data_IF_043128293713
#
_entry.id   IF_043128293713
#
_cell.length_a   1.000
_cell.length_b   1.000
_cell.length_c   1.000
_cell.angle_alpha   90.00
_cell.angle_beta   90.00
_cell.angle_gamma   90.00
#
_symmetry.space_group_name_H-M   'P 1'
#
loop_
_entity.id
_entity.type
_entity.pdbx_description
1 polymer ?
#
# COMPACT_ATOMS: atom_id res chain seq x y z
N UNK A 1 -5.11 -0.57 10.30
CA UNK A 1 -4.51 -0.17 8.85
C UNK A 1 -3.50 -0.36 8.65
N UNK A 2 -3.08 0.01 6.90
CA UNK A 2 -2.05 -0.80 6.36
C UNK A 2 -0.62 -1.02 7.03
N UNK A 3 -0.31 0.33 7.25
CA UNK A 3 0.63 0.79 8.26
C UNK A 3 1.19 -0.68 9.32
N UNK A 4 -0.19 -0.64 10.30
CA UNK A 4 -0.31 -1.59 11.29
C UNK A 4 0.65 -2.92 10.97
N UNK A 5 -0.41 -3.48 10.25
CA UNK A 5 0.03 -4.89 9.52
C UNK A 5 1.35 -5.24 9.26
N UNK A 6 2.06 -4.00 7.87
CA UNK A 6 3.15 -4.30 7.77
C UNK A 6 4.39 -4.24 8.75
N UNK A 7 4.01 -3.18 9.70
CA UNK A 7 5.06 -3.42 10.95
C UNK A 7 4.79 -4.69 11.94
N UNK A 8 3.85 -5.56 12.00
CA UNK A 8 3.21 -6.52 12.61
C UNK A 8 4.21 -7.77 11.74
N UNK A 9 3.60 -8.10 10.50
CA UNK A 9 4.42 -8.72 9.70
C UNK A 9 6.27 -8.83 10.00
N UNK A 10 6.69 -7.55 9.78
CA UNK A 10 8.11 -7.51 9.93
C UNK A 10 9.04 -7.57 11.00
N UNK A 11 7.70 -7.49 12.19
CA UNK A 11 8.53 -7.54 13.25
C UNK A 11 8.77 -9.43 13.49
N UNK A 12 7.39 -9.95 13.43
CA UNK A 12 7.70 -11.34 13.51
C UNK A 12 8.47 -11.64 12.38
N UNK A 13 8.82 -11.38 11.09
CA UNK A 13 10.08 -12.07 10.19
C UNK A 13 11.23 -11.97 11.18
N UNK A 14 11.45 -10.66 11.64
CA UNK A 14 12.81 -10.25 12.42
C UNK A 14 13.27 -10.81 13.46
N UNK A 15 11.96 -11.26 14.14
CA UNK A 15 11.67 -11.88 15.73
C UNK A 15 11.95 -10.75 16.36
N UNK A 16 11.88 -9.80 16.52
CA UNK A 16 11.77 -7.94 17.03
C UNK A 16 10.32 -8.28 17.79
N UNK A 17 10.97 -7.45 19.14
CA UNK A 17 9.78 -7.08 19.81
C UNK A 17 9.05 -6.19 19.38
N UNK A 18 8.14 -5.26 19.79
CA UNK A 18 7.57 -4.27 19.73
C UNK A 18 8.45 -2.61 20.05
N UNK A 19 9.09 -3.37 21.30
CA UNK A 19 10.13 -2.19 21.95
C UNK A 19 11.67 -1.86 20.96
N UNK A 20 12.11 -3.26 20.93
CA UNK A 20 13.65 -3.26 20.65
C UNK A 20 12.83 -2.24 18.88
N UNK A 21 11.99 -2.72 17.83
CA UNK A 21 11.85 -2.25 16.21
C UNK A 21 11.25 -0.50 16.94
N UNK A 22 10.75 0.32 17.77
CA UNK A 22 10.96 1.28 18.45
C UNK A 22 12.11 2.02 18.49
N UNK A 23 13.21 1.32 19.26
CA UNK A 23 14.07 1.99 19.90
C UNK A 23 14.85 2.09 18.45
N UNK A 24 15.17 1.05 17.14
CA UNK A 24 15.84 1.18 16.17
C UNK A 24 15.48 1.59 14.96
N UNK A 25 14.06 1.96 15.18
CA UNK A 25 13.23 3.04 14.19
C UNK A 25 13.30 4.49 14.55
N UNK A 26 14.20 4.69 16.22
CA UNK A 26 14.05 6.33 17.11
C UNK A 26 13.10 6.72 17.27
N UNK A 27 11.79 5.86 16.82
CA UNK A 27 10.87 6.72 17.49
C UNK A 27 9.78 6.22 18.78
N UNK A 28 9.42 7.07 19.82
CA UNK A 28 8.82 7.01 20.88
C UNK A 28 8.50 5.74 20.84
N UNK A 29 8.50 4.95 21.98
CA UNK A 29 7.71 3.06 22.19
C UNK A 29 6.37 3.67 22.25
N UNK A 30 5.82 4.71 23.00
CA UNK A 30 4.27 4.71 23.13
C UNK A 30 3.71 5.05 21.52
N UNK A 31 4.47 5.99 20.98
CA UNK A 31 4.26 6.36 19.54
C UNK A 31 4.29 5.15 18.53
N UNK A 32 5.46 4.23 18.58
CA UNK A 32 5.26 3.50 17.66
C UNK A 32 4.41 2.31 18.16
N UNK A 33 4.17 2.11 19.71
CA UNK A 33 2.67 0.92 20.08
C UNK A 33 1.58 1.37 19.13
N UNK A 34 1.55 2.79 19.60
CA UNK A 34 0.17 3.46 18.72
C UNK A 34 -0.11 2.97 17.43
N UNK A 35 1.35 3.16 16.67
CA UNK A 35 1.53 2.47 15.38
C UNK A 35 1.07 1.39 14.61
N UNK A 36 2.05 0.54 15.78
CA UNK A 36 1.59 -1.22 15.60
C UNK A 36 0.42 -1.82 15.73
N UNK A 37 -0.51 -0.88 16.66
CA UNK A 37 -2.07 -1.70 17.37
C UNK A 37 -2.34 -0.82 16.14
N UNK A 38 -2.16 -0.03 15.19
CA UNK A 38 -3.46 0.22 14.16
C UNK A 38 -4.36 1.43 15.04
N UNK A 39 -4.01 2.31 15.76
CA UNK A 39 -4.68 3.45 16.60
C UNK A 39 -4.58 4.72 15.79
N UNK A 40 -3.49 4.91 15.18
CA UNK A 40 -2.90 5.88 14.01
C UNK A 40 -2.23 5.74 12.69
N UNK A 41 -2.22 6.70 12.16
CA UNK A 41 -1.42 6.63 10.70
C UNK A 41 0.27 7.16 11.13
N UNK A 42 1.27 6.48 10.29
CA UNK A 42 2.50 7.19 10.79
C UNK A 42 2.49 8.22 10.08
N UNK A 43 2.92 9.76 10.53
CA UNK A 43 3.21 11.03 9.46
C UNK A 43 4.12 10.52 8.94
N UNK A 44 4.68 11.44 7.77
CA UNK A 44 5.56 11.44 6.12
C UNK A 44 6.69 11.33 7.07
N UNK A 45 7.23 11.76 8.08
CA UNK A 45 8.43 11.25 9.00
C UNK A 45 8.89 9.84 9.35
N UNK A 46 7.93 9.61 10.27
CA UNK A 46 8.00 8.31 10.93
C UNK A 46 7.63 7.11 9.88
N UNK A 47 6.67 7.52 8.95
CA UNK A 47 7.13 6.26 7.63
C UNK A 47 8.59 6.42 7.17
N UNK A 48 9.05 7.20 6.88
CA UNK A 48 9.89 7.40 6.51
C UNK A 48 11.51 6.91 7.00
N UNK A 49 11.30 6.62 8.82
CA UNK A 49 11.99 5.95 9.62
C UNK A 49 11.85 4.67 9.45
N UNK A 50 10.77 4.32 9.18
CA UNK A 50 9.70 3.25 9.12
C UNK A 50 10.29 2.33 7.42
N UNK A 51 10.51 3.12 6.50
CA UNK A 51 10.88 2.90 5.42
C UNK A 51 12.19 2.10 5.46
N UNK A 52 13.41 3.10 6.14
CA UNK A 52 14.45 2.84 6.03
C UNK A 52 14.61 1.53 7.40
N UNK A 53 14.33 1.43 8.34
CA UNK A 53 14.09 0.49 9.23
C UNK A 53 13.66 -1.21 8.52
N UNK A 54 12.92 -1.15 7.62
CA UNK A 54 12.51 -2.66 7.22
C UNK A 54 13.19 -2.56 5.14
N UNK A 55 13.28 -1.61 5.58
CA UNK A 55 14.44 -1.55 3.79
C UNK A 55 12.97 -1.61 3.08
N UNK A 56 11.71 -1.28 3.06
CA UNK A 56 10.76 -1.07 2.56
C UNK A 56 10.06 0.57 2.37
N UNK A 57 9.45 0.36 0.41
CA UNK A 57 8.71 1.64 0.46
C UNK A 57 7.97 2.62 0.92
N UNK A 58 8.67 3.56 1.14
CA UNK A 58 7.82 4.25 1.98
C UNK A 58 6.17 4.83 1.88
N UNK A 59 6.12 4.62 0.41
CA UNK A 59 4.59 4.25 -0.27
C UNK A 59 3.83 3.11 0.71
N UNK A 60 4.07 2.52 1.27
CA UNK A 60 3.31 1.23 2.20
C UNK A 60 3.06 1.44 2.82
N UNK A 61 4.04 2.85 4.00
CA UNK A 61 3.48 3.19 5.24
C UNK A 61 2.75 4.67 4.90
N UNK A 62 2.82 5.27 3.92
CA UNK A 62 1.82 6.30 4.04
C UNK A 62 0.44 6.28 3.11
N UNK A 63 0.49 4.99 2.87
CA UNK A 63 -0.81 4.80 2.09
C UNK A 63 -2.32 4.73 3.12
N UNK A 64 -3.02 5.86 3.36
CA UNK A 64 -3.49 6.35 4.05
C UNK A 64 -5.31 5.77 3.51
N UNK A 65 -5.54 4.96 4.19
CA UNK A 65 -6.98 4.56 4.07
C UNK A 65 -8.01 5.47 3.49
N UNK A 66 -7.29 6.83 3.32
CA UNK A 66 -8.47 7.70 2.96
C UNK A 66 -7.68 8.46 0.85
N UNK A 67 -7.48 7.92 0.27
CA UNK A 67 -7.48 8.50 -0.60
C UNK A 67 -8.78 7.76 -1.87
N UNK A 68 -9.60 7.74 -1.85
CA UNK A 68 -10.44 7.49 -3.11
C UNK A 68 -9.96 8.08 -4.68
N UNK A 69 -9.19 7.45 -5.51
CA UNK A 69 -9.32 7.80 -6.74
C UNK A 69 -10.54 7.31 -6.93
N UNK A 70 -11.12 8.54 -8.46
CA UNK A 70 -12.46 7.99 -9.17
C UNK A 70 -11.90 7.72 -10.31
N UNK A 71 -12.27 6.64 -10.89
CA UNK A 71 -12.24 6.45 -12.26
C UNK A 71 -13.24 6.69 -12.84
N UNK A 72 -13.80 7.34 -13.52
CA UNK A 72 -14.90 7.41 -14.29
C UNK A 72 -14.77 6.58 -15.45
N UNK A 73 -15.33 5.59 -15.54
CA UNK A 73 -15.83 4.26 -16.41
C UNK A 73 -16.78 5.35 -17.64
N UNK A 74 -16.85 6.11 -18.12
CA UNK A 74 -17.66 6.80 -18.95
C UNK A 74 -18.30 5.93 -19.81
N UNK A 75 -20.00 5.82 -19.36
CA UNK A 75 -21.46 5.88 -20.38
C UNK A 75 -21.47 4.22 -19.80
N UNK A 76 -22.21 3.33 -18.94
CA UNK A 76 -23.14 2.36 -19.24
C UNK A 76 -23.97 2.24 -18.12
N UNK A 77 -25.25 2.00 -18.20
CA UNK A 77 -26.30 1.58 -17.36
C UNK A 77 -26.28 0.11 -16.68
N UNK A 78 -25.30 -0.06 -16.07
CA UNK A 78 -25.16 -1.44 -15.52
C UNK A 78 -24.50 -0.96 -14.23
N UNK A 79 -25.06 -1.26 -12.76
CA UNK A 79 -24.46 -0.76 -11.74
C UNK A 79 -23.56 -2.31 -11.32
N UNK A 80 -22.49 -2.44 -11.65
CA UNK A 80 -21.85 -3.83 -10.95
C UNK A 80 -20.46 -3.11 -10.73
N UNK A 81 -20.15 -2.26 -9.76
CA UNK A 81 -18.75 -1.67 -9.41
C UNK A 81 -17.91 -2.75 -8.04
N UNK A 82 -17.24 -3.29 -9.10
CA UNK A 82 -15.55 -3.87 -8.30
C UNK A 82 -14.89 -2.65 -8.06
N UNK A 83 -14.71 -2.42 -6.49
CA UNK A 83 -14.06 -1.87 -5.93
C UNK A 83 -12.92 -2.27 -6.06
N UNK A 84 -11.96 -2.26 -6.86
CA UNK A 84 -10.62 -2.37 -6.12
C UNK A 84 -9.69 -1.08 -6.36
N UNK A 85 -8.82 -1.47 -5.41
CA UNK A 85 -8.45 -0.23 -4.95
C UNK A 85 -6.87 -0.15 -5.27
N UNK A 86 -6.26 0.16 -6.27
CA UNK A 86 -5.03 0.39 -7.02
C UNK A 86 -4.36 2.10 -6.76
N UNK A 87 -3.97 2.49 -6.10
CA UNK A 87 -3.54 3.68 -6.13
C UNK A 87 -2.44 4.31 -6.98
N UNK A 88 -2.82 4.71 -7.86
CA UNK A 88 -1.74 5.30 -9.11
C UNK A 88 -1.15 6.64 -8.75
N UNK A 89 0.00 7.28 -8.91
CA UNK A 89 0.21 8.87 -9.39
C UNK A 89 0.87 8.44 -10.37
N UNK A 90 0.17 9.17 -11.56
CA UNK A 90 -0.24 9.81 -12.93
C UNK A 90 1.24 10.30 -13.63
N UNK A 91 1.37 9.53 -14.55
CA UNK A 91 2.19 10.22 -15.19
C UNK A 91 3.07 8.23 -16.04
N UNK A 92 2.91 6.92 -15.57
CA UNK A 92 4.05 5.86 -15.78
C UNK A 92 3.17 4.95 -16.36
N UNK A 93 3.85 5.14 -18.06
CA UNK A 93 3.31 3.92 -18.64
C UNK A 93 3.66 2.26 -18.46
N UNK A 94 4.65 2.53 -17.29
CA UNK A 94 4.77 0.91 -16.88
C UNK A 94 4.28 0.75 -15.58
N UNK A 95 3.30 1.39 -15.07
CA UNK A 95 2.21 1.66 -14.10
C UNK A 95 1.42 0.52 -15.17
N UNK A 96 0.80 0.46 -16.09
CA UNK A 96 -0.52 0.32 -16.87
C UNK A 96 -0.32 -1.31 -17.38
N UNK A 97 1.16 -1.48 -17.43
CA UNK A 97 1.77 -2.98 -18.12
C UNK A 97 1.87 -3.54 -17.26
N UNK A 98 2.18 -2.73 -15.61
CA UNK A 98 2.35 -3.69 -14.03
C UNK A 98 1.17 -3.91 -13.96
N UNK A 99 -0.15 -3.01 -14.08
CA UNK A 99 -1.66 -3.75 -13.67
C UNK A 99 -2.35 -4.53 -14.09
N UNK A 100 -1.88 -4.93 -16.02
CA UNK A 100 -2.24 -6.04 -16.71
C UNK A 100 -1.48 -7.04 -16.37
N UNK A 101 -0.20 -6.81 -15.99
CA UNK A 101 0.32 -8.07 -15.84
C UNK A 101 -0.30 -8.85 -14.36
N UNK A 102 -1.10 -7.77 -13.18
CA UNK A 102 -1.54 -8.05 -11.89
C UNK A 102 -2.54 -8.96 -12.03
N UNK A 103 -3.50 -8.28 -12.99
CA UNK A 103 -5.03 -8.92 -13.65
C UNK A 103 -5.02 -9.80 -14.51
N UNK A 104 -3.69 -10.24 -15.21
CA UNK A 104 -3.44 -11.67 -15.84
C UNK A 104 -2.74 -12.99 -15.18
N UNK A 105 -2.32 -12.00 -13.69
CA UNK A 105 -2.07 -13.77 -12.55
C UNK A 105 -3.21 -13.88 -12.09
N UNK A 106 -4.62 -12.96 -12.08
CA UNK A 106 -5.44 -13.07 -11.19
C UNK A 106 -6.66 -14.00 -12.08
N UNK A 107 -7.07 -13.46 -12.62
CA UNK A 107 -7.46 -14.38 -13.78
C UNK A 107 -7.07 -13.88 -15.39
N UNK A 108 -6.42 -15.11 -15.92
CA UNK A 108 -5.64 -15.65 -16.67
C UNK A 108 -6.11 -15.82 -18.11
N UNK A 109 -7.88 -16.05 -17.91
CA UNK A 109 -8.88 -15.98 -18.93
C UNK A 109 -9.36 -14.71 -19.92
N UNK A 110 -8.47 -13.72 -19.35
CA UNK A 110 -8.87 -12.28 -19.92
C UNK A 110 -8.13 -12.00 -20.74
N UNK A 111 -8.95 -11.42 -21.75
CA UNK A 111 -8.48 -11.52 -23.19
C UNK A 111 -8.32 -10.23 -23.40
N UNK A 112 -7.40 -9.64 -23.56
CA UNK A 112 -6.99 -7.72 -23.78
C UNK A 112 -6.96 -7.36 -25.20
N UNK A 113 -7.80 -6.36 -25.31
CA UNK A 113 -7.88 -6.11 -26.82
C UNK A 113 -6.56 -5.13 -26.95
N UNK A 114 -6.70 -6.03 -28.08
CA UNK A 114 -5.30 -5.04 -29.09
C UNK A 114 -5.27 -3.50 -29.06
N UNK A 115 -4.15 -2.76 -28.48
CA UNK A 115 -4.34 -1.75 -28.86
C UNK A 115 -3.91 -1.39 -30.55
N UNK A 116 -5.15 -0.63 -30.60
CA UNK A 116 -4.46 0.00 -32.10
C UNK A 116 -3.84 1.20 -32.30
N UNK A 117 -2.51 1.03 -33.08
CA UNK A 117 -2.08 2.12 -33.13
C UNK A 117 -2.18 3.44 -33.30
#
# INVERSE_FOLDING_TARGET
MVSSIIIEEENKKRKWTVEEAAELAKIDISEFKALALGERDPSYEEANKLSALYNLPIALFVSSSKQPIYVNTGTGTYNNSVNCYIGTYSGDSSLKDLVKDLISTIKPDIVWPKEEK
#
